data_IF_807478903374
#
_entry.id   IF_807478903374
#
_cell.length_a   1.000
_cell.length_b   1.000
_cell.length_c   1.000
_cell.angle_alpha   90.00
_cell.angle_beta   90.00
_cell.angle_gamma   90.00
#
_symmetry.space_group_name_H-M   'P 1'
#
loop_
_entity.id
_entity.type
_entity.pdbx_description
1 polymer ?
#
# COMPACT_ATOMS: atom_id res chain seq x y z
N UNK A 1 2.24 43.51 59.23
CA UNK A 1 1.78 44.64 58.06
C UNK A 1 1.87 43.79 56.95
N UNK A 2 0.70 43.06 56.53
CA UNK A 2 -0.69 44.25 55.92
C UNK A 2 -0.65 44.55 54.44
N UNK A 3 -1.13 43.64 53.70
CA UNK A 3 -0.97 44.07 52.13
C UNK A 3 -1.37 43.00 51.23
N UNK A 4 -2.99 42.74 51.32
CA UNK A 4 -3.44 42.64 50.11
C UNK A 4 -3.68 41.92 48.78
N UNK A 5 -4.75 41.23 48.96
CA UNK A 5 -5.27 40.26 47.94
C UNK A 5 -5.33 41.23 46.57
N UNK A 6 -5.77 40.56 45.24
CA UNK A 6 -6.06 41.02 43.94
C UNK A 6 -6.48 39.87 43.73
N UNK A 7 -7.97 39.50 43.67
CA UNK A 7 -8.61 38.28 42.89
C UNK A 7 -8.53 38.62 41.49
N UNK A 8 -8.32 37.85 40.57
CA UNK A 8 -9.03 38.28 39.31
C UNK A 8 -9.67 37.00 39.27
N UNK A 9 -11.47 36.99 39.08
CA UNK A 9 -12.08 36.19 38.02
C UNK A 9 -11.85 35.37 37.02
N UNK A 10 -11.67 34.52 36.46
CA UNK A 10 -11.27 33.50 35.53
C UNK A 10 -12.43 33.01 35.21
N UNK A 11 -13.28 33.48 34.11
CA UNK A 11 -13.93 32.78 34.04
C UNK A 11 -13.93 31.60 32.56
N UNK A 12 -14.19 30.48 33.62
CA UNK A 12 -14.48 29.45 32.85
C UNK A 12 -15.39 29.21 31.80
N UNK A 13 -14.75 29.03 30.75
CA UNK A 13 -15.42 28.41 29.11
C UNK A 13 -15.73 26.93 29.72
N UNK A 14 -16.27 26.30 30.06
CA UNK A 14 -17.13 25.15 30.19
C UNK A 14 -17.29 24.83 28.70
N UNK A 15 -16.06 24.00 27.84
CA UNK A 15 -15.69 23.33 26.97
C UNK A 15 -16.79 21.88 27.16
N UNK A 16 -17.81 21.56 27.38
CA UNK A 16 -18.79 20.75 27.11
C UNK A 16 -17.84 19.51 26.36
N UNK A 17 -18.49 18.01 26.55
CA UNK A 17 -17.77 17.31 25.78
C UNK A 17 -18.77 17.12 24.47
N UNK A 18 -17.79 17.65 23.31
CA UNK A 18 -18.26 17.45 21.89
C UNK A 18 -19.07 16.12 21.80
N UNK A 19 -20.58 16.00 20.96
CA UNK A 19 -21.00 15.10 21.15
C UNK A 19 -20.13 13.93 20.40
N UNK A 20 -20.09 12.78 20.33
CA UNK A 20 -19.29 11.30 20.18
C UNK A 20 -20.13 11.09 18.97
N UNK A 21 -19.43 10.96 17.74
CA UNK A 21 -19.89 10.04 16.52
C UNK A 21 -20.03 8.97 16.94
N UNK A 22 -21.73 8.69 16.86
CA UNK A 22 -22.08 7.10 17.29
C UNK A 22 -21.04 6.98 15.98
N UNK A 23 -20.92 4.85 16.66
CA UNK A 23 -20.03 4.30 15.51
C UNK A 23 -20.49 4.27 14.13
N UNK A 24 -19.49 5.13 13.54
CA UNK A 24 -20.25 4.13 11.58
C UNK A 24 -20.73 3.40 11.98
N UNK A 25 -22.19 2.85 10.64
CA UNK A 25 -22.41 1.41 10.71
C UNK A 25 -21.02 0.95 9.67
N UNK A 26 -21.01 0.25 10.14
CA UNK A 26 -19.76 -0.93 9.66
C UNK A 26 -20.30 -1.00 8.03
N UNK A 27 -19.36 -1.80 7.17
CA UNK A 27 -19.92 -1.12 5.99
C UNK A 27 -21.16 -1.86 5.92
N UNK A 28 -21.87 -1.81 4.56
CA UNK A 28 -22.91 -2.37 4.33
C UNK A 28 -22.22 -3.35 3.31
N UNK A 29 -22.12 -4.97 4.27
CA UNK A 29 -21.79 -6.23 3.38
C UNK A 29 -22.37 -6.58 1.99
N UNK A 30 -23.40 -6.15 1.75
CA UNK A 30 -24.22 -6.46 0.72
C UNK A 30 -23.53 -5.48 -0.38
N UNK A 31 -23.27 -3.84 -0.21
CA UNK A 31 -22.63 -3.30 -0.75
C UNK A 31 -21.25 -3.95 -1.08
N UNK A 32 -20.86 -4.03 -0.67
CA UNK A 32 -18.81 -4.55 -1.35
C UNK A 32 -19.16 -5.86 -2.18
N UNK A 33 -20.01 -6.57 -1.69
CA UNK A 33 -20.09 -7.68 -2.47
C UNK A 33 -20.32 -7.92 -3.80
N UNK A 34 -20.84 -6.75 -4.25
CA UNK A 34 -21.04 -6.67 -6.12
C UNK A 34 -19.36 -6.20 -6.38
N UNK A 35 -19.14 -5.32 -5.70
CA UNK A 35 -17.59 -5.02 -6.18
C UNK A 35 -16.83 -5.86 -5.92
N UNK A 36 -16.57 -6.72 -4.66
CA UNK A 36 -15.99 -8.14 -4.68
C UNK A 36 -16.24 -8.94 -6.19
N UNK A 37 -17.38 -9.82 -6.72
CA UNK A 37 -17.95 -10.24 -7.69
C UNK A 37 -17.40 -9.71 -8.84
N UNK A 38 -17.38 -8.95 -9.09
CA UNK A 38 -16.51 -7.57 -10.36
C UNK A 38 -15.11 -8.05 -10.04
N UNK A 39 -14.34 -8.42 -9.48
CA UNK A 39 -13.33 -8.50 -9.10
C UNK A 39 -12.87 -10.67 -9.29
N UNK A 40 -13.63 -10.92 -8.94
CA UNK A 40 -13.18 -13.01 -8.97
C UNK A 40 -12.62 -13.16 -9.57
N UNK A 41 -11.80 -13.80 -9.66
CA UNK A 41 -10.17 -14.71 -10.10
C UNK A 41 -9.35 -13.77 -10.27
N UNK A 42 -9.33 -11.96 -9.82
CA UNK A 42 -8.53 -11.53 -10.13
C UNK A 42 -7.44 -11.22 -8.93
N UNK A 43 -5.99 -11.59 -9.36
CA UNK A 43 -5.00 -11.04 -8.16
C UNK A 43 -4.42 -9.37 -7.91
N UNK A 44 -4.90 -8.91 -6.77
CA UNK A 44 -4.97 -8.17 -5.75
C UNK A 44 -3.62 -8.07 -4.93
N UNK A 45 -2.74 -6.89 -5.09
CA UNK A 45 -1.96 -7.08 -4.09
C UNK A 45 -2.25 -5.78 -3.08
N UNK A 46 -1.49 -5.98 -1.72
CA UNK A 46 -2.00 -5.14 -0.71
C UNK A 46 -0.51 -5.04 -0.25
N UNK A 47 -0.09 -3.73 -0.35
CA UNK A 47 1.02 -3.55 0.83
C UNK A 47 0.63 -2.66 2.29
N UNK A 48 0.84 -3.77 3.32
CA UNK A 48 0.93 -3.74 4.37
C UNK A 48 1.98 -2.98 5.29
N UNK A 49 2.18 -1.92 6.15
CA UNK A 49 3.04 -1.34 6.73
C UNK A 49 2.93 0.12 7.48
N UNK A 50 3.38 0.54 7.90
CA UNK A 50 3.52 2.09 9.13
C UNK A 50 3.20 1.30 10.62
N UNK A 51 1.84 2.60 10.89
CA UNK A 51 1.78 2.76 12.54
C UNK A 51 0.54 1.38 12.14
N UNK A 52 -0.23 1.46 10.96
CA UNK A 52 -1.54 0.13 11.54
C UNK A 52 -0.79 -1.52 11.46
N UNK A 53 0.95 -1.63 11.61
CA UNK A 53 1.62 -2.88 11.88
C UNK A 53 1.71 -2.88 13.58
N UNK A 54 1.26 -1.66 14.07
CA UNK A 54 1.74 -1.39 15.71
C UNK A 54 0.55 -2.36 16.42
N UNK A 55 -0.57 -1.69 15.93
CA UNK A 55 -2.03 -1.93 16.22
C UNK A 55 -2.37 -2.82 16.08
N UNK A 56 -2.68 -3.79 17.32
CA UNK A 56 -3.16 -5.36 16.89
C UNK A 56 -4.33 -5.63 16.93
N UNK A 57 -5.60 -4.80 16.72
CA UNK A 57 -6.47 -4.92 16.35
C UNK A 57 -6.53 -4.35 15.02
N UNK A 58 -5.98 -3.35 14.90
CA UNK A 58 -5.73 -3.21 12.67
C UNK A 58 -5.02 -4.13 12.45
N UNK A 59 -4.25 -4.97 12.96
CA UNK A 59 -3.79 -5.85 11.77
C UNK A 59 -4.56 -7.50 12.16
N UNK A 60 -5.32 -7.65 13.07
CA UNK A 60 -6.38 -8.65 12.90
C UNK A 60 -7.47 -7.87 11.70
N UNK A 61 -8.06 -7.05 11.93
CA UNK A 61 -8.63 -6.27 10.87
C UNK A 61 -8.35 -6.57 9.54
N UNK A 62 -7.05 -6.23 9.06
CA UNK A 62 -6.58 -6.53 8.32
C UNK A 62 -6.74 -8.65 7.40
N UNK A 63 -5.96 -8.88 8.48
CA UNK A 63 -6.08 -10.41 8.22
C UNK A 63 -7.27 -11.02 7.94
N UNK A 64 -8.13 -10.38 8.74
CA UNK A 64 -9.87 -10.85 8.29
C UNK A 64 -10.13 -10.27 7.07
N UNK A 65 -10.32 -8.99 6.31
CA UNK A 65 -10.72 -8.42 5.69
C UNK A 65 -9.28 -9.35 4.75
N UNK A 66 -8.25 -9.62 4.19
CA UNK A 66 -7.29 -9.70 3.14
C UNK A 66 -7.95 -11.80 3.46
N UNK A 67 -8.50 -12.15 4.50
CA UNK A 67 -8.75 -14.07 4.06
C UNK A 67 -10.87 -13.22 3.28
N UNK A 68 -11.17 -12.49 3.67
CA UNK A 68 -12.74 -12.50 3.00
C UNK A 68 -12.29 -12.05 1.40
N UNK A 69 -11.39 -11.55 0.97
CA UNK A 69 -10.99 -11.28 -0.06
C UNK A 69 -11.06 -12.65 -1.08
N UNK A 70 -9.66 -13.55 -0.18
CA UNK A 70 -9.76 -14.70 -0.65
C UNK A 70 -11.41 -15.81 -0.92
N UNK A 71 -12.04 -15.68 0.04
CA UNK A 71 -13.51 -16.24 0.04
C UNK A 71 -14.42 -15.58 -1.13
N UNK A 72 -14.13 -14.58 -1.17
CA UNK A 72 -15.06 -13.88 -2.18
C UNK A 72 -14.20 -13.92 -3.77
N UNK A 73 -13.12 -14.77 -3.73
CA UNK A 73 -12.93 -15.36 -5.13
C UNK A 73 -11.66 -14.87 -5.34
N UNK A 74 -10.98 -13.33 -5.12
CA UNK A 74 -10.19 -12.88 -4.90
C UNK A 74 -8.90 -13.92 -4.85
N UNK A 75 -7.08 -13.43 -5.80
CA UNK A 75 -6.37 -13.75 -5.04
C UNK A 75 -5.29 -12.55 -4.72
N UNK A 76 -5.44 -12.59 -3.41
CA UNK A 76 -4.35 -11.82 -2.32
C UNK A 76 -3.24 -11.91 -2.17
N UNK A 77 -2.14 -10.87 -2.74
CA UNK A 77 -1.04 -11.32 -2.08
C UNK A 77 -0.63 -9.81 -1.38
N UNK A 78 -0.10 -9.91 -0.07
CA UNK A 78 0.35 -9.33 1.08
C UNK A 78 2.20 -9.11 0.65
N UNK A 79 2.70 -7.79 0.56
CA UNK A 79 3.56 -7.15 0.95
C UNK A 79 3.74 -6.17 1.63
N UNK A 80 4.97 -6.63 2.59
CA UNK A 80 4.75 -5.79 3.89
C UNK A 80 6.41 -4.95 4.07
N UNK A 81 6.53 -4.43 4.77
CA UNK A 81 7.72 -4.01 5.88
C UNK A 81 7.81 -3.48 7.22
N UNK A 82 8.36 -3.06 7.65
CA UNK A 82 8.44 -3.63 9.34
C UNK A 82 9.09 -2.15 9.60
N UNK A 83 9.28 -1.25 9.31
CA UNK A 83 9.97 0.04 9.79
C UNK A 83 10.04 0.05 11.46
N UNK A 84 8.88 0.36 12.05
CA UNK A 84 8.46 0.65 13.58
C UNK A 84 8.94 -0.49 14.11
N UNK A 85 8.87 -1.82 13.86
CA UNK A 85 9.78 -2.83 14.49
C UNK A 85 10.80 -3.29 14.03
N UNK A 86 11.53 -2.88 12.96
CA UNK A 86 12.75 -2.70 12.95
C UNK A 86 13.61 -1.50 13.93
N UNK A 87 13.24 -0.27 13.69
CA UNK A 87 13.47 0.70 14.70
C UNK A 87 13.67 -0.03 17.10
N UNK A 88 12.35 -0.48 16.73
CA UNK A 88 11.97 -0.25 18.14
C UNK A 88 13.07 -2.01 18.89
N UNK A 89 13.75 -2.94 17.92
CA UNK A 89 14.50 -4.29 17.42
C UNK A 89 15.81 -3.29 17.99
N UNK A 90 16.39 -2.25 16.43
CA UNK A 90 17.85 -1.76 17.09
C UNK A 90 17.77 -1.22 18.09
N UNK A 91 17.22 -0.06 18.75
CA UNK A 91 17.19 0.71 19.57
C UNK A 91 16.87 -0.09 20.88
N UNK A 92 16.70 -1.47 20.77
CA UNK A 92 16.74 -2.28 22.07
C UNK A 92 18.27 -2.54 22.23
N UNK A 93 18.59 -3.01 21.00
CA UNK A 93 20.57 -3.86 20.97
C UNK A 93 21.30 -2.74 20.55
N UNK A 94 20.99 -1.45 20.90
CA UNK A 94 21.83 -0.60 20.91
C UNK A 94 22.52 -0.02 19.89
N UNK A 95 21.97 -0.39 18.20
CA UNK A 95 22.33 -0.46 16.76
C UNK A 95 21.90 1.25 16.82
N UNK A 96 22.48 1.64 16.05
CA UNK A 96 22.33 2.96 15.46
C UNK A 96 22.27 2.59 13.53
N UNK A 97 20.98 2.82 13.07
CA UNK A 97 20.63 3.00 11.45
C UNK A 97 19.86 4.56 10.98
N UNK A 98 20.51 5.66 10.96
CA UNK A 98 20.15 6.72 10.35
C UNK A 98 19.22 6.84 8.94
N UNK A 99 18.61 7.75 9.05
CA UNK A 99 17.97 7.67 7.80
C UNK A 99 18.75 8.92 6.51
N UNK A 100 18.67 8.20 5.65
CA UNK A 100 18.88 9.34 4.14
C UNK A 100 18.52 9.42 3.41
N UNK A 101 18.12 10.48 2.81
CA UNK A 101 17.08 10.66 1.86
C UNK A 101 15.67 9.81 2.16
N UNK A 102 15.61 9.92 3.29
CA UNK A 102 14.15 8.92 3.79
C UNK A 102 14.25 7.56 3.61
N UNK A 103 15.46 6.76 3.32
CA UNK A 103 16.19 5.78 3.64
C UNK A 103 16.39 5.07 4.56
N UNK A 104 16.58 4.07 4.92
CA UNK A 104 17.26 3.45 6.52
C UNK A 104 18.67 3.54 6.01
N UNK A 105 20.33 3.71 6.01
CA UNK A 105 21.45 3.45 6.15
C UNK A 105 21.29 1.51 6.68
N UNK A 106 21.29 0.88 5.59
CA UNK A 106 22.10 -0.83 5.82
C UNK A 106 23.17 -1.11 6.01
N UNK A 107 23.83 -0.79 6.92
CA UNK A 107 24.91 -1.83 7.16
C UNK A 107 25.07 -3.06 6.83
N UNK A 108 26.05 -4.07 6.69
CA UNK A 108 25.73 -5.36 6.74
C UNK A 108 25.13 -5.97 8.14
N UNK A 109 25.72 -5.43 8.74
CA UNK A 109 25.41 -6.09 10.07
C UNK A 109 23.40 -5.50 10.62
N UNK A 110 23.76 -3.97 10.32
CA UNK A 110 21.97 -3.79 10.17
C UNK A 110 20.45 -4.81 9.35
N UNK A 111 21.59 -4.97 8.19
CA UNK A 111 20.67 -5.99 6.86
C UNK A 111 20.57 -7.47 7.95
N UNK A 112 21.38 -7.97 8.13
CA UNK A 112 21.29 -9.11 8.81
C UNK A 112 19.81 -9.22 10.46
N UNK A 113 20.19 -7.95 11.17
CA UNK A 113 18.88 -7.67 12.21
C UNK A 113 17.63 -7.53 11.28
N UNK A 114 17.61 -6.47 10.06
CA UNK A 114 16.41 -6.14 9.57
C UNK A 114 15.79 -7.32 9.01
N UNK A 115 16.84 -8.62 8.37
CA UNK A 115 15.96 -9.80 7.94
C UNK A 115 15.95 -10.19 8.83
N UNK A 116 16.05 -11.22 10.23
CA UNK A 116 15.67 -11.46 11.23
C UNK A 116 13.90 -10.80 11.51
N UNK A 117 13.55 -9.10 11.83
CA UNK A 117 12.77 -9.09 12.44
C UNK A 117 11.86 -8.84 11.19
N UNK A 118 12.10 -8.52 9.74
CA UNK A 118 10.87 -8.76 8.72
C UNK A 118 10.61 -10.49 8.45
N UNK A 119 11.22 -11.48 8.38
CA UNK A 119 11.17 -11.98 8.20
C UNK A 119 10.55 -13.40 9.38
N UNK A 120 11.77 -12.96 10.31
CA UNK A 120 11.67 -13.64 11.53
C UNK A 120 10.00 -13.64 12.62
N UNK A 121 10.01 -11.81 12.58
CA UNK A 121 8.95 -11.30 14.06
C UNK A 121 7.66 -11.01 13.12
N UNK A 122 7.94 -9.71 12.10
CA UNK A 122 6.79 -9.45 11.31
C UNK A 122 5.77 -10.11 10.40
N UNK A 123 6.57 -10.72 9.52
CA UNK A 123 6.10 -12.17 9.04
C UNK A 123 5.19 -12.94 9.46
N UNK A 124 5.85 -13.79 10.56
CA UNK A 124 4.98 -14.98 11.19
C UNK A 124 3.98 -14.53 11.88
N UNK A 125 4.22 -13.38 12.55
CA UNK A 125 2.69 -12.37 13.11
C UNK A 125 1.14 -12.29 11.95
N UNK A 126 2.09 -12.01 11.02
CA UNK A 126 0.96 -11.50 9.95
C UNK A 126 0.62 -13.22 9.37
N UNK A 127 2.04 -14.06 9.21
CA UNK A 127 1.15 -15.49 8.76
C UNK A 127 0.22 -15.90 10.10
N UNK A 128 0.26 -15.97 11.14
CA UNK A 128 0.11 -15.98 12.19
C UNK A 128 -1.33 -15.77 12.57
N UNK A 129 -1.60 -14.75 12.01
CA UNK A 129 -3.41 -13.66 11.95
C UNK A 129 -4.20 -14.03 11.02
N UNK A 130 -3.76 -14.71 10.24
CA UNK A 130 -4.02 -15.34 8.86
C UNK A 130 -4.80 -16.12 8.72
N UNK A 131 -3.55 -16.96 9.00
CA UNK A 131 -3.83 -18.42 9.55
C UNK A 131 -4.75 -19.13 10.90
N UNK A 132 -4.90 -18.09 11.43
CA UNK A 132 -6.12 -18.15 12.58
C UNK A 132 -7.39 -18.00 11.64
N UNK A 133 -7.42 -17.51 10.82
CA UNK A 133 -8.88 -17.64 9.66
C UNK A 133 -8.93 -19.08 9.18
N UNK A 134 -7.61 -19.84 8.79
CA UNK A 134 -7.77 -20.83 7.91
C UNK A 134 -6.25 -21.01 7.22
N UNK A 135 -5.43 -22.41 7.14
CA UNK A 135 -4.47 -22.71 6.85
C UNK A 135 -4.20 -22.02 4.93
N UNK A 136 -3.82 -20.76 5.05
CA UNK A 136 -3.97 -19.75 3.46
C UNK A 136 -2.55 -19.51 3.38
N UNK A 137 -1.83 -18.84 4.24
CA UNK A 137 -0.99 -17.75 4.39
C UNK A 137 0.65 -18.43 4.64
N UNK A 138 1.19 -18.12 3.19
CA UNK A 138 2.64 -19.00 3.26
C UNK A 138 3.45 -17.64 3.13
N UNK A 139 4.19 -17.23 4.06
CA UNK A 139 5.43 -16.15 4.24
C UNK A 139 6.74 -16.33 3.44
N UNK A 140 7.24 -15.14 2.87
CA UNK A 140 8.06 -15.37 1.79
C UNK A 140 8.94 -13.99 2.28
N UNK A 141 10.09 -14.71 1.56
CA UNK A 141 11.06 -13.32 1.39
C UNK A 141 11.30 -13.44 -0.24
N UNK A 142 11.92 -12.02 -1.21
CA UNK A 142 12.51 -12.27 -2.17
C UNK A 142 13.66 -13.57 -1.99
N UNK A 143 14.59 -13.76 -1.65
CA UNK A 143 14.94 -15.19 -1.03
C UNK A 143 14.46 -16.49 -1.77
N UNK A 144 13.36 -16.49 -1.77
CA UNK A 144 12.53 -17.61 -1.54
C UNK A 144 12.61 -17.94 -3.09
N UNK A 145 13.02 -19.04 -3.56
CA UNK A 145 13.28 -19.12 -5.04
C UNK A 145 13.42 -17.70 -5.92
N UNK A 146 13.98 -16.89 -5.70
CA UNK A 146 14.56 -15.63 -6.02
C UNK A 146 13.44 -15.04 -6.65
N UNK A 147 12.34 -14.76 -5.53
CA UNK A 147 11.27 -14.50 -6.18
C UNK A 147 11.56 -12.78 -6.22
N UNK A 148 12.22 -12.25 -5.41
CA UNK A 148 13.00 -10.71 -6.00
C UNK A 148 14.39 -10.91 -6.30
N UNK A 149 14.38 -9.73 -7.21
CA UNK A 149 16.31 -9.31 -7.34
C UNK A 149 16.48 -7.91 -7.21
N UNK A 150 17.29 -7.29 -6.33
CA UNK A 150 17.44 -6.20 -6.24
C UNK A 150 19.14 -5.59 -6.93
N UNK A 151 19.07 -4.21 -6.99
CA UNK A 151 20.60 -3.76 -7.86
C UNK A 151 20.60 -2.67 -6.42
N UNK A 152 21.57 -2.68 -6.39
CA UNK A 152 22.28 -1.76 -5.21
C UNK A 152 21.44 -0.13 -5.24
N UNK A 153 21.13 0.56 -4.43
CA UNK A 153 20.51 1.70 -4.64
C UNK A 153 21.04 2.46 -3.42
N UNK A 154 21.65 3.64 -4.41
CA UNK A 154 22.22 5.19 -3.66
C UNK A 154 21.48 6.17 -3.23
N UNK A 155 21.74 6.85 -2.58
CA UNK A 155 20.61 7.94 -1.79
C UNK A 155 21.70 9.33 -2.38
N UNK A 156 20.62 10.15 -2.07
CA UNK A 156 20.98 12.06 -1.48
C UNK A 156 20.88 12.82 -0.93
N UNK A 157 21.64 13.16 -0.62
CA UNK A 157 21.49 13.85 0.38
C UNK A 157 22.51 15.32 0.60
N UNK A 158 22.16 16.44 -0.05
CA UNK A 158 22.31 17.93 -0.37
C UNK A 158 23.08 17.65 -1.50
N UNK A 159 22.37 17.08 -2.37
CA UNK A 159 22.78 16.89 -4.05
C UNK A 159 23.87 16.16 -4.15
N UNK A 160 24.48 15.35 -3.04
CA UNK A 160 25.67 14.29 -3.36
C UNK A 160 25.53 13.47 -3.06
N UNK A 161 25.57 12.54 -3.78
CA UNK A 161 25.79 10.74 -3.47
C UNK A 161 25.74 10.12 -2.41
N UNK A 162 25.14 9.40 -1.70
CA UNK A 162 25.28 8.31 -0.05
C UNK A 162 25.08 7.08 -0.44
N UNK A 163 26.01 6.77 -0.21
CA UNK A 163 25.64 5.31 0.20
C UNK A 163 25.28 4.49 1.62
N UNK A 164 24.19 3.90 0.67
CA UNK A 164 22.73 3.70 2.09
C UNK A 164 23.39 2.18 2.54
N UNK A 165 24.55 1.41 2.36
CA UNK A 165 25.26 -0.15 2.28
C UNK A 165 24.60 -1.11 1.44
N UNK A 166 23.25 -1.70 2.41
CA UNK A 166 22.26 -2.80 1.63
C UNK A 166 21.22 -2.14 2.19
N UNK A 167 21.17 -1.47 0.97
CA UNK A 167 19.79 -0.44 0.66
C UNK A 167 19.76 -1.30 -1.18
N UNK A 168 18.62 -1.83 -1.51
CA UNK A 168 18.34 -1.77 -2.96
C UNK A 168 17.07 -1.55 -3.56
N UNK A 169 17.23 -1.37 -4.68
CA UNK A 169 15.80 -1.11 -5.64
C UNK A 169 15.76 -2.36 -6.16
N UNK A 170 14.39 -2.85 -6.30
CA UNK A 170 13.64 -4.19 -7.02
C UNK A 170 14.45 -4.17 -8.68
N UNK A 171 15.22 -5.23 -9.17
CA UNK A 171 15.07 -5.00 -10.59
C UNK A 171 14.82 -6.09 -11.30
N UNK A 172 13.90 -7.05 -10.81
CA UNK A 172 13.58 -8.38 -11.05
C UNK A 172 12.01 -9.09 -10.05
N UNK A 173 11.24 -9.45 -10.78
CA UNK A 173 10.37 -9.92 -10.20
C UNK A 173 9.95 -11.38 -10.49
N UNK A 174 10.10 -12.53 -10.17
CA UNK A 174 9.70 -13.79 -10.64
C UNK A 174 8.54 -14.50 -9.91
N UNK A 175 7.72 -14.48 -10.95
CA UNK A 175 6.23 -14.99 -10.12
C UNK A 175 6.13 -16.11 -10.20
N UNK A 176 6.92 -17.08 -10.58
CA UNK A 176 6.59 -18.79 -11.01
C UNK A 176 6.36 -18.97 -9.34
N UNK A 177 6.93 -18.63 -8.09
CA UNK A 177 6.82 -19.47 -6.73
C UNK A 177 5.45 -18.54 -6.39
N UNK A 178 4.90 -17.11 -6.47
CA UNK A 178 3.29 -16.98 -6.68
C UNK A 178 2.55 -17.32 -6.99
N UNK A 179 2.71 -17.41 -8.32
CA UNK A 179 1.74 -18.13 -8.92
C UNK A 179 1.53 -19.85 -8.88
N UNK A 180 2.11 -20.61 -8.28
CA UNK A 180 1.95 -21.55 -7.78
C UNK A 180 0.63 -21.19 -6.77
N UNK A 181 1.39 -20.39 -5.59
CA UNK A 181 0.86 -20.44 -4.48
C UNK A 181 -0.46 -19.61 -4.68
N UNK A 182 -0.92 -18.95 -5.13
CA UNK A 182 -2.14 -18.19 -6.04
C UNK A 182 -2.55 -19.00 -6.57
N UNK A 183 -2.51 -20.58 -7.33
CA UNK A 183 -3.06 -21.48 -7.96
C UNK A 183 -3.44 -22.61 -7.06
N UNK A 184 -2.66 -22.39 -5.76
CA UNK A 184 -3.22 -23.55 -4.58
C UNK A 184 -4.31 -22.65 -3.65
N UNK A 185 -4.68 -21.55 -4.36
CA UNK A 185 -5.21 -20.51 -3.02
C UNK A 185 -4.85 -20.22 -2.02
N UNK A 186 -3.17 -20.24 -1.93
CA UNK A 186 -3.20 -19.43 -0.98
C UNK A 186 -2.73 -18.25 -0.95
N UNK A 187 -2.06 -17.59 0.24
CA UNK A 187 -2.24 -15.76 -0.06
C UNK A 187 -0.59 -15.97 0.40
N UNK A 188 0.39 -15.26 -0.13
CA UNK A 188 1.61 -15.47 -0.32
C UNK A 188 1.83 -13.59 0.80
N UNK A 189 2.37 -13.82 1.73
CA UNK A 189 2.79 -13.12 2.47
C UNK A 189 4.31 -12.38 2.15
N UNK A 190 4.89 -11.70 2.02
CA UNK A 190 6.29 -11.36 1.28
C UNK A 190 6.63 -10.16 1.91
N UNK A 191 7.94 -10.71 2.49
CA UNK A 191 8.27 -9.79 3.03
C UNK A 191 9.58 -8.67 2.22
N UNK A 192 9.64 -7.33 2.10
CA UNK A 192 10.44 -6.69 1.31
C UNK A 192 12.49 -6.87 1.41
N UNK A 193 12.48 -7.63 1.58
CA UNK A 193 13.86 -8.13 1.34
C UNK A 193 14.13 -8.95 -0.07
N UNK A 194 15.35 -8.56 -0.81
CA UNK A 194 15.67 -8.98 -1.77
C UNK A 194 17.18 -9.34 -1.97
N UNK A 195 17.83 -10.83 -2.68
CA UNK A 195 18.80 -10.76 -2.98
C UNK A 195 19.36 -10.03 -3.97
N UNK A 196 20.74 -9.68 -4.13
CA UNK A 196 21.67 -9.29 -5.17
C UNK A 196 21.16 -10.40 -6.18
N UNK A 197 21.35 -9.02 -7.57
CA UNK A 197 20.58 -9.28 -8.97
C UNK A 197 21.78 -10.40 -9.62
N UNK A 198 22.66 -9.49 -9.38
CA UNK A 198 24.09 -10.25 -10.08
C UNK A 198 24.88 -11.51 -9.30
N UNK A 199 23.62 -11.88 -7.85
CA UNK A 199 24.35 -12.85 -6.85
C UNK A 199 25.81 -12.99 -6.56
N UNK A 200 26.84 -12.16 -6.89
CA UNK A 200 28.22 -12.08 -7.54
C UNK A 200 28.51 -12.30 -5.60
N UNK A 201 28.23 -11.52 -4.42
CA UNK A 201 28.82 -11.35 -3.22
C UNK A 201 27.79 -12.25 -2.13
N UNK A 202 26.43 -13.03 -2.61
CA UNK A 202 25.85 -13.15 -2.20
C UNK A 202 24.55 -12.03 -1.10
N UNK A 203 25.39 -10.70 -1.59
CA UNK A 203 24.17 -9.94 -0.82
C UNK A 203 22.88 -9.69 -0.71
N UNK A 204 22.47 -9.13 0.35
CA UNK A 204 20.62 -9.07 0.83
C UNK A 204 20.65 -7.70 0.91
N UNK A 205 19.68 -7.13 0.37
CA UNK A 205 19.14 -5.85 0.46
C UNK A 205 18.03 -5.53 1.08
N UNK A 206 17.82 -4.31 1.50
CA UNK A 206 16.57 -3.92 2.51
C UNK A 206 15.83 -3.27 1.09
N UNK A 207 14.42 -3.52 0.97
CA UNK A 207 13.90 -3.05 -0.25
C UNK A 207 13.16 -2.35 0.25
N UNK A 208 12.39 -1.15 -0.28
CA UNK A 208 10.99 -0.47 -0.23
C UNK A 208 10.06 -1.06 -0.22
N UNK A 209 9.61 -1.47 0.98
CA UNK A 209 8.20 -2.40 1.08
C UNK A 209 7.04 -1.68 -0.55
N UNK A 210 6.81 -0.13 -0.52
CA UNK A 210 5.96 0.36 -1.29
C UNK A 210 5.90 -0.16 -3.13
N UNK A 211 7.81 0.21 -3.27
CA UNK A 211 8.43 -0.08 -4.91
C UNK A 211 8.44 -1.84 -4.37
N UNK A 212 8.35 -2.23 -3.92
CA UNK A 212 8.23 -3.78 -3.85
C UNK A 212 7.15 -4.39 -4.23
N UNK A 213 5.79 -3.57 -3.38
CA UNK A 213 4.58 -4.09 -3.62
C UNK A 213 4.25 -3.56 -5.20
N UNK A 214 4.77 -2.66 -5.46
CA UNK A 214 4.66 -2.25 -7.04
C UNK A 214 5.05 -3.14 -7.90
N UNK A 215 6.46 -3.11 -7.69
CA UNK A 215 6.96 -4.45 -8.31
C UNK A 215 6.22 -5.21 -8.91
N UNK A 216 5.92 -6.21 -8.05
CA UNK A 216 5.26 -7.78 -7.40
C UNK A 216 3.94 -7.41 -8.55
N UNK A 217 3.01 -6.13 -8.31
CA UNK A 217 1.77 -5.87 -8.50
C UNK A 217 1.54 -6.22 -10.16
N UNK A 218 2.71 -5.34 -10.38
CA UNK A 218 2.92 -4.76 -12.01
C UNK A 218 3.35 -6.34 -12.97
N UNK A 219 4.07 -7.69 -12.04
CA UNK A 219 4.91 -8.64 -12.62
C UNK A 219 3.35 -9.61 -12.53
N UNK A 220 2.68 -9.33 -11.99
CA UNK A 220 1.55 -11.02 -11.72
C UNK A 220 0.02 -9.92 -12.51
N UNK A 221 0.53 -8.92 -13.21
CA UNK A 221 -0.33 -8.36 -13.90
C UNK A 221 -2.00 -8.08 -12.91
N UNK A 222 -1.47 -7.27 -11.57
CA UNK A 222 -2.70 -7.36 -10.73
C UNK A 222 -3.80 -6.64 -11.22
N UNK A 223 -5.22 -6.98 -10.61
CA UNK A 223 -6.26 -5.77 -11.00
C UNK A 223 -6.20 -4.46 -10.40
N UNK A 224 -6.16 -4.69 -9.31
CA UNK A 224 -5.69 -3.52 -8.03
C UNK A 224 -4.49 -3.65 -7.04
N UNK A 225 -3.69 -2.40 -6.69
CA UNK A 225 -2.83 -2.33 -5.35
C UNK A 225 -3.55 -1.69 -4.46
N UNK A 226 -3.30 -1.97 -3.83
CA UNK A 226 -3.85 -0.97 -2.13
C UNK A 226 -2.93 -1.09 -1.72
N UNK A 227 -2.53 0.62 -1.19
CA UNK A 227 -1.58 1.08 -0.52
C UNK A 227 -1.89 1.33 0.97
N UNK A 228 -1.81 0.70 2.01
CA UNK A 228 -2.19 1.01 2.90
C UNK A 228 -1.21 1.78 3.80
N UNK A 229 -2.09 3.43 3.98
CA UNK A 229 -1.03 4.83 4.80
C UNK A 229 -1.21 4.65 6.13
N UNK A 230 -0.86 5.56 6.87
CA UNK A 230 -0.90 6.50 7.91
C UNK A 230 -1.90 7.75 7.65
N UNK A 231 -2.26 7.89 6.23
CA UNK A 231 -3.42 9.14 6.24
C UNK A 231 -4.76 8.64 5.21
N UNK A 232 -5.95 9.41 5.54
CA UNK A 232 -7.20 9.00 4.55
C UNK A 232 -6.90 8.86 3.13
N UNK A 233 -6.01 9.41 2.26
CA UNK A 233 -5.55 9.74 1.31
C UNK A 233 -5.14 10.66 0.95
N UNK A 234 -4.96 11.04 -0.60
CA UNK A 234 -4.56 12.20 -1.05
C UNK A 234 -4.87 13.78 -1.01
N UNK A 235 -4.39 14.83 -0.74
CA UNK A 235 -4.93 15.70 -0.52
C UNK A 235 -4.60 16.99 -2.21
N UNK A 236 -5.50 17.96 -2.17
CA UNK A 236 -4.73 18.75 -2.74
C UNK A 236 -4.00 20.19 -2.63
N UNK A 237 -4.28 20.56 -1.34
CA UNK A 237 -3.06 20.97 -0.43
C UNK A 237 -2.46 20.27 0.35
N UNK A 238 -1.24 20.96 1.62
CA UNK A 238 -1.51 20.68 2.79
C UNK A 238 -0.78 22.22 3.46
N UNK A 239 -1.19 22.33 4.72
CA UNK A 239 -2.70 21.51 5.16
C UNK A 239 -3.57 21.32 4.91
N UNK A 240 -4.56 20.38 4.79
CA UNK A 240 -5.51 19.86 4.07
C UNK A 240 -6.59 20.87 4.58
N UNK A 241 -7.43 21.41 2.98
CA UNK A 241 -8.35 22.11 3.14
C UNK A 241 -9.88 21.89 2.55
N UNK A 242 -9.96 20.49 2.90
CA UNK A 242 -10.98 19.77 2.69
C UNK A 242 -11.08 18.07 2.83
N UNK A 243 -11.86 17.23 2.33
CA UNK A 243 -11.53 15.95 2.42
C UNK A 243 -10.81 15.44 1.14
N UNK A 244 -9.91 14.32 1.27
CA UNK A 244 -9.10 13.23 0.31
C UNK A 244 -9.63 13.66 -0.92
N UNK A 245 -8.79 13.65 -2.43
CA UNK A 245 -9.41 13.41 -3.20
C UNK A 245 -9.88 11.75 -3.66
N UNK A 246 -11.24 12.01 -4.01
CA UNK A 246 -11.75 10.51 -4.14
C UNK A 246 -10.54 9.83 -5.68
N UNK A 247 -10.66 10.15 -6.44
CA UNK A 247 -10.11 9.90 -7.84
C UNK A 247 -9.24 10.71 -8.53
N UNK A 248 -8.07 10.14 -9.05
CA UNK A 248 -7.25 10.77 -9.69
C UNK A 248 -7.01 9.53 -10.95
N UNK A 249 -6.34 10.60 -12.29
CA UNK A 249 -5.58 9.91 -13.28
C UNK A 249 -3.52 9.30 -12.85
N UNK A 250 -3.87 8.99 -13.47
CA UNK A 250 -1.75 8.86 -13.30
C UNK A 250 -0.81 10.36 -13.80
N UNK A 251 -1.43 10.48 -14.89
CA UNK A 251 -1.08 12.03 -15.57
C UNK A 251 -1.19 13.42 -14.29
N UNK A 252 -2.54 13.27 -13.92
CA UNK A 252 -2.83 14.01 -12.52
C UNK A 252 -2.05 14.15 -11.51
N UNK A 253 -1.77 12.39 -11.06
CA UNK A 253 -0.73 12.47 -10.08
C UNK A 253 0.38 12.48 -10.14
N UNK A 254 1.42 12.15 -11.53
CA UNK A 254 2.42 12.54 -12.08
C UNK A 254 2.74 14.26 -11.79
N UNK A 255 2.05 14.89 -12.11
CA UNK A 255 1.89 16.65 -12.45
C UNK A 255 1.36 17.50 -10.35
N UNK A 256 1.14 16.15 -9.46
CA UNK A 256 1.38 16.63 -8.15
C UNK A 256 2.54 15.86 -7.41
N UNK A 257 3.30 14.89 -8.08
CA UNK A 257 4.24 14.26 -7.51
C UNK A 257 5.21 15.57 -6.66
N UNK A 258 6.05 16.51 -7.21
CA UNK A 258 7.09 17.41 -7.05
C UNK A 258 6.25 18.75 -6.10
N UNK A 259 4.75 18.64 -5.79
CA UNK A 259 4.56 19.53 -4.59
C UNK A 259 4.10 18.64 -3.19
N UNK A 260 4.49 16.87 -3.50
CA UNK A 260 4.43 16.21 -2.44
C UNK A 260 5.26 16.60 -1.39
N UNK A 261 5.39 16.57 0.23
CA UNK A 261 6.14 16.66 1.00
C UNK A 261 6.30 14.52 1.65
N UNK A 262 7.59 15.14 2.25
CA UNK A 262 8.19 13.88 2.88
C UNK A 262 8.03 12.02 2.19
N UNK A 263 7.67 11.53 3.21
CA UNK A 263 7.02 10.40 3.18
C UNK A 263 5.84 10.08 2.14
N UNK A 264 5.29 10.87 1.16
CA UNK A 264 4.41 10.64 0.28
C UNK A 264 4.83 10.72 -0.72
N UNK A 265 6.25 11.33 -1.12
CA UNK A 265 6.94 11.34 -2.45
C UNK A 265 6.96 9.85 -2.75
N UNK A 266 8.11 9.12 -2.55
CA UNK A 266 8.22 7.66 -2.50
C UNK A 266 7.01 7.00 -2.90
N UNK A 267 6.13 6.72 -2.03
CA UNK A 267 4.64 5.75 -2.13
C UNK A 267 3.98 6.37 -3.46
N UNK A 268 3.83 7.55 -4.01
CA UNK A 268 3.07 8.18 -4.80
C UNK A 268 3.87 7.71 -6.21
N UNK A 269 5.49 7.90 -6.36
CA UNK A 269 6.34 7.34 -7.14
C UNK A 269 5.86 5.84 -7.56
N UNK A 270 6.00 4.70 -6.34
CA UNK A 270 5.54 3.18 -6.39
C UNK A 270 4.17 3.08 -7.31
N UNK A 271 3.30 4.04 -6.59
CA UNK A 271 2.09 3.94 -6.85
C UNK A 271 2.34 4.44 -8.72
N UNK A 272 3.02 5.29 -9.27
CA UNK A 272 2.95 6.00 -10.56
C UNK A 272 3.34 4.36 -11.89
N UNK A 273 4.41 4.08 -10.75
CA UNK A 273 4.65 2.90 -11.16
C UNK A 273 4.55 1.50 -11.62
N UNK A 274 3.82 1.51 -10.60
CA UNK A 274 2.44 0.30 -10.48
C UNK A 274 1.41 0.35 -11.86
N UNK A 275 1.29 1.51 -11.80
CA UNK A 275 0.39 1.72 -12.85
C UNK A 275 0.61 1.90 -14.72
N UNK A 276 2.29 2.13 -14.86
CA UNK A 276 3.24 2.21 -15.86
C UNK A 276 3.44 0.49 -16.26
N UNK A 277 3.27 -0.13 -15.12
CA UNK A 277 3.58 -1.52 -15.54
C UNK A 277 2.50 -2.50 -15.56
N UNK A 278 1.00 -1.86 -15.31
CA UNK A 278 0.29 -2.17 -16.42
C UNK A 278 -0.75 -2.88 -15.10
N UNK A 279 -0.94 -2.63 -13.84
CA UNK A 279 -1.39 -2.58 -12.60
C UNK A 279 -2.87 -1.70 -13.44
N UNK A 280 -4.22 -2.42 -13.07
CA UNK A 280 -5.40 -1.88 -13.27
C UNK A 280 -5.82 -0.53 -13.18
N UNK A 281 -5.63 -0.43 -11.15
CA UNK A 281 -5.79 0.81 -10.71
C UNK A 281 -5.22 0.73 -9.22
N UNK A 282 -4.46 2.15 -8.64
CA UNK A 282 -4.13 2.37 -7.58
C UNK A 282 -5.12 2.44 -6.21
N UNK A 283 -5.07 2.01 -5.23
CA UNK A 283 -5.77 2.65 -4.29
C UNK A 283 -5.20 2.75 -2.71
N UNK A 284 -5.05 4.07 -2.68
CA UNK A 284 -4.85 4.71 -1.22
C UNK A 284 -5.18 4.82 -0.16
N UNK A 285 -5.10 4.30 0.90
CA UNK A 285 -6.15 3.70 1.98
C UNK A 285 -5.88 4.11 3.03
N UNK A 286 -6.47 4.46 4.53
CA UNK A 286 -5.95 4.65 5.89
C UNK A 286 -5.30 3.41 6.36
N UNK A 287 -4.77 3.02 6.26
CA UNK A 287 -4.44 1.54 7.16
C UNK A 287 -4.62 1.28 8.66
N UNK A 288 -5.10 2.21 9.10
CA UNK A 288 -5.80 2.63 10.63
C UNK A 288 -7.13 2.70 10.52
N UNK A 289 -8.18 2.60 9.38
CA UNK A 289 -9.46 2.11 9.61
C UNK A 289 -9.62 0.70 9.14
N UNK A 290 -10.08 0.36 10.12
CA UNK A 290 -10.91 -0.96 10.12
C UNK A 290 -11.65 -1.41 8.98
N UNK A 291 -11.41 -2.13 8.42
CA UNK A 291 -11.84 -2.67 7.44
C UNK A 291 -11.89 -1.98 5.67
N UNK A 292 -10.71 -1.04 5.98
CA UNK A 292 -10.73 0.08 4.87
C UNK A 292 -10.45 -1.05 3.42
N UNK A 293 -9.93 -2.20 3.64
CA UNK A 293 -9.59 -3.31 2.47
C UNK A 293 -10.34 -3.55 1.76
N UNK A 294 -11.70 -3.95 2.29
CA UNK A 294 -12.80 -4.66 2.12
C UNK A 294 -13.89 -3.17 1.61
N UNK A 295 -14.04 -2.09 1.99
CA UNK A 295 -14.65 -1.07 2.00
C UNK A 295 -13.86 -0.73 0.35
N UNK A 296 -12.85 -0.57 0.28
CA UNK A 296 -12.11 -0.37 -0.66
C UNK A 296 -12.95 -0.88 -2.04
N UNK A 297 -13.44 -2.11 -1.82
CA UNK A 297 -14.35 -2.74 -3.11
C UNK A 297 -16.11 -2.00 -3.09
N UNK A 298 -16.60 -1.34 -2.11
CA UNK A 298 -17.55 -0.59 -1.86
C UNK A 298 -18.19 0.18 -2.97
N UNK A 299 -18.94 1.08 -3.35
CA UNK A 299 -19.69 2.28 -3.85
C UNK A 299 -19.11 3.56 -3.12
N UNK A 300 -19.14 3.18 -1.88
CA UNK A 300 -18.23 4.71 -1.38
C UNK A 300 -16.89 4.38 -0.69
N UNK A 301 -16.35 4.06 -1.91
CA UNK A 301 -14.36 3.79 -1.50
C UNK A 301 -13.75 4.50 -0.50
N UNK A 302 -13.30 3.94 0.40
CA UNK A 302 -12.50 5.23 1.08
C UNK A 302 -11.25 5.54 0.18
N UNK A 303 -10.59 6.50 0.70
CA UNK A 303 -9.26 6.67 0.15
C UNK A 303 -9.32 7.13 -1.66
N UNK A 304 -8.16 7.45 -1.93
CA UNK A 304 -8.04 7.76 -2.66
C UNK A 304 -7.72 7.06 -4.05
N UNK A 305 -8.38 6.72 -5.23
CA UNK A 305 -8.29 6.25 -6.55
C UNK A 305 -7.29 6.72 -7.13
N UNK A 306 -6.39 6.04 -7.66
CA UNK A 306 -5.33 6.28 -8.93
C UNK A 306 -5.68 5.34 -10.14
N UNK A 307 -6.11 5.81 -11.47
CA UNK A 307 -6.39 5.14 -12.91
C UNK A 307 -5.75 5.43 -13.78
N UNK A 308 -5.38 4.19 -14.71
CA UNK A 308 -4.43 5.03 -15.80
C UNK A 308 -5.50 5.84 -16.20
N UNK A 309 -5.14 6.45 -17.65
CA UNK A 309 -6.01 7.67 -18.20
C UNK A 309 -7.01 6.84 -19.06
N UNK A 310 -8.38 6.84 -19.51
CA UNK A 310 -8.87 6.55 -20.37
C UNK A 310 -8.15 6.65 -21.68
N UNK A 311 -7.71 5.32 -22.50
CA UNK A 311 -7.25 5.18 -23.47
C UNK A 311 -8.09 6.50 -24.64
N UNK A 312 -7.38 7.65 -25.34
CA UNK A 312 -7.76 8.75 -25.88
C UNK A 312 -8.43 7.68 -27.38
N UNK A 313 -9.35 6.99 -27.68
CA UNK A 313 -10.19 6.28 -28.61
C UNK A 313 -11.18 5.05 -28.91
N UNK A 314 -11.63 4.53 -27.51
CA UNK A 314 -12.62 3.97 -27.47
C UNK A 314 -13.96 4.41 -26.93
N UNK A 315 -14.53 4.98 -27.90
CA UNK A 315 -15.96 5.61 -27.53
C UNK A 315 -16.02 7.00 -28.69
N UNK A 316 -16.62 6.69 -29.60
CA UNK A 316 -17.76 6.88 -30.73
C UNK A 316 -17.69 6.48 -31.71
N UNK A 317 -18.50 4.91 -31.48
CA UNK A 317 -19.46 4.86 -32.41
C UNK A 317 -20.93 5.28 -32.18
N UNK A 318 -21.07 6.68 -32.35
CA UNK A 318 -22.41 7.40 -32.48
C UNK A 318 -23.15 6.79 -33.43
N UNK A 319 -23.85 5.94 -33.32
CA UNK A 319 -24.78 5.74 -34.25
C UNK A 319 -25.67 6.68 -35.06
N UNK A 320 -25.18 6.37 -36.19
CA UNK A 320 -25.59 6.84 -37.63
C UNK A 320 -26.82 6.67 -37.87
N UNK A 321 -28.61 7.22 -37.58
CA UNK A 321 -29.31 7.59 -37.94
C UNK A 321 -29.84 6.43 -39.28
N UNK A 322 -30.89 5.68 -38.72
CA UNK A 322 -31.71 5.09 -40.16
C UNK A 322 -32.74 6.41 -40.48
N UNK A 323 -32.29 7.28 -41.63
CA UNK A 323 -33.49 8.52 -41.97
C UNK A 323 -33.39 7.67 -43.77
N UNK A 324 -34.99 7.10 -43.46
CA UNK A 324 -35.56 7.47 -44.61
C UNK A 324 -35.44 7.54 -46.50
N UNK A 325 -35.70 6.89 -47.78
CA UNK A 325 -36.91 7.10 -48.02
C UNK A 325 -37.05 6.59 -49.55
N UNK A 326 -37.68 6.43 -49.75
CA UNK A 326 -38.26 6.27 -51.17
C UNK A 326 -38.16 5.64 -52.49
N UNK A 327 -38.49 4.61 -53.18
CA UNK A 327 -39.28 4.31 -53.90
C UNK A 327 -39.50 4.75 -55.09
N UNK A 328 -39.19 3.47 -55.82
CA UNK A 328 -39.68 3.74 -57.46
C UNK A 328 -39.04 3.06 -58.38
N UNK A 329 -38.86 2.18 -58.95
CA UNK A 329 -39.81 1.47 -60.35
C UNK A 329 -38.48 1.42 -61.47
N UNK A 330 -38.93 0.17 -61.75
CA UNK A 330 -39.08 0.33 -63.32
C UNK A 330 -37.91 -0.72 -64.22
N UNK A 331 -38.21 -2.02 -64.99
CA UNK A 331 -38.05 -2.82 -65.56
C UNK A 331 -37.09 -4.18 -65.46
#
# INVERSE_FOLDING_TARGET
>A
MAGLCAESSDSGKDSGPRPGRGPEPGPDLLSCLAGLRAHRGATVVLKFGGNAMVDRELKASFARSVVLLRYAGLRPVVVHGGGPQIDAHLSRIGVSAPFAGGLRVTTPEVMDEVRMVLAGRVQRELVGLLNAQGPFAVGLTGEDAGTLAAVRRWGRADGRRVDLGRVGEVAEVRTGLLDALLADGRIPVLSSIAPAADRSDGAVYNVNADTAAAAVAGALGARALLMLTDVPGLYRSWPPQGGPIGQLTAGELARMLPGLAGGMVPKMAACLAALRAGVGEVRVLDGREPDAVLRAFGPAAPGTRVVRAPEAGAGAVAGADSGAGAVLAGR
#
